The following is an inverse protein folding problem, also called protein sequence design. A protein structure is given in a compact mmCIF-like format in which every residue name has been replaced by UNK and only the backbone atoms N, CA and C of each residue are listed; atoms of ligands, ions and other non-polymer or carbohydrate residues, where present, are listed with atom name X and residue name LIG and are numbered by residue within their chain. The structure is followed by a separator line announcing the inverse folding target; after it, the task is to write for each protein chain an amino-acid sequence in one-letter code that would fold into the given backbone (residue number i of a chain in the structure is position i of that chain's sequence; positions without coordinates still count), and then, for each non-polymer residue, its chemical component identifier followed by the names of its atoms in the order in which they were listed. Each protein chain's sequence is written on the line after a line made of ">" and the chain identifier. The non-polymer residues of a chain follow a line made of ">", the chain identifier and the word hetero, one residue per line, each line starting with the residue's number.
data_IF_628541368134
#
_entry.id   IF_628541368134
#
_cell.length_a   1.000
_cell.length_b   1.000
_cell.length_c   1.000
_cell.angle_alpha   90.00
_cell.angle_beta   90.00
_cell.angle_gamma   90.00
#
_symmetry.space_group_name_H-M   'P 1'
#
loop_
_entity.id
_entity.type
_entity.pdbx_description
1 polymer ?
#
# COMPACT_ATOMS: atom_id res chain seq x y z
N UNK A 1 -13.08 -10.09 0.99
CA UNK A 1 -12.29 -11.22 1.44
C UNK A 1 -11.05 -11.40 0.94
N UNK A 2 -9.69 -11.01 1.95
CA UNK A 2 -8.65 -10.25 1.98
C UNK A 2 -7.39 -11.17 1.97
N UNK A 3 -6.59 -11.72 0.89
CA UNK A 3 -5.94 -12.93 1.59
C UNK A 3 -4.30 -12.21 1.80
N UNK A 4 -3.87 -12.27 2.72
CA UNK A 4 -2.22 -11.40 3.16
C UNK A 4 -1.34 -12.63 3.31
N UNK A 5 -0.07 -12.38 2.77
CA UNK A 5 1.00 -13.53 2.60
C UNK A 5 1.70 -12.97 4.09
N UNK A 6 1.93 -14.04 4.58
CA UNK A 6 2.74 -13.57 5.43
C UNK A 6 4.08 -13.96 6.29
N UNK A 7 4.82 -13.78 5.24
CA UNK A 7 6.22 -14.12 4.89
C UNK A 7 6.36 -15.97 4.64
N UNK A 8 7.37 -16.15 5.63
CA UNK A 8 7.10 -17.87 5.46
C UNK A 8 6.58 -18.78 5.76
N UNK A 9 5.28 -18.21 7.30
CA UNK A 9 4.41 -18.71 7.63
C UNK A 9 2.87 -18.73 7.05
N UNK A 10 2.82 -18.80 5.62
CA UNK A 10 2.19 -18.52 4.56
C UNK A 10 0.96 -17.91 4.56
N UNK A 11 -0.52 -17.53 4.16
CA UNK A 11 -1.39 -17.14 3.88
C UNK A 11 -2.17 -17.17 4.61
N UNK A 12 -2.90 -15.86 5.05
CA UNK A 12 -3.99 -15.61 5.89
C UNK A 12 -5.06 -15.10 5.89
N UNK A 13 -5.98 -15.48 5.85
CA UNK A 13 -7.39 -14.83 5.51
C UNK A 13 -7.55 -13.95 6.12
N UNK A 14 -8.40 -12.66 5.68
CA UNK A 14 -8.59 -11.73 7.07
C UNK A 14 -10.25 -11.63 6.53
N UNK A 15 -10.93 -11.64 7.31
CA UNK A 15 -12.41 -12.24 7.55
C UNK A 15 -12.75 -10.81 7.92
N UNK A 16 -12.16 -9.83 8.85
CA UNK A 16 -13.06 -8.46 9.04
C UNK A 16 -11.24 -7.64 9.42
N UNK A 17 -11.56 -6.34 9.19
CA UNK A 17 -10.69 -5.45 9.24
C UNK A 17 -11.52 -3.79 10.00
N UNK A 18 -12.21 -4.34 10.68
CA UNK A 18 -13.29 -3.54 11.50
C UNK A 18 -12.13 -2.91 13.23
N UNK A 19 -12.40 -1.85 13.08
CA UNK A 19 -11.60 -1.47 14.62
C UNK A 19 -11.87 -2.47 15.91
N UNK A 20 -11.44 -3.28 16.39
CA UNK A 20 -11.92 -3.82 17.52
C UNK A 20 -11.19 -3.19 18.60
N UNK A 21 -11.66 -2.63 19.55
CA UNK A 21 -11.73 -2.08 21.00
C UNK A 21 -11.16 -3.74 22.25
N UNK A 22 -9.73 -3.75 21.82
CA UNK A 22 -8.94 -4.52 22.73
C UNK A 22 -8.94 -4.66 23.91
N UNK A 23 -9.83 -3.88 24.77
CA UNK A 23 -9.79 -3.73 26.50
C UNK A 23 -11.11 -4.80 26.40
N UNK A 24 -12.23 -4.22 25.75
CA UNK A 24 -13.42 -4.97 25.55
C UNK A 24 -13.58 -6.27 25.07
N UNK A 25 -12.74 -6.82 23.89
CA UNK A 25 -12.15 -7.80 23.16
C UNK A 25 -10.73 -8.16 22.83
N UNK A 26 -10.53 -8.51 23.68
CA UNK A 26 -8.93 -8.71 23.98
C UNK A 26 -8.30 -10.24 22.70
N UNK A 27 -7.16 -9.81 21.86
CA UNK A 27 -6.70 -10.78 21.34
C UNK A 27 -5.94 -11.68 22.04
N UNK A 28 -5.63 -13.10 21.56
CA UNK A 28 -4.62 -13.70 22.43
C UNK A 28 -3.58 -13.82 21.26
N UNK A 29 -2.33 -13.42 22.53
CA UNK A 29 -0.63 -13.31 22.37
C UNK A 29 0.06 -14.75 22.08
N UNK A 30 0.90 -14.62 21.32
CA UNK A 30 1.88 -16.34 21.51
C UNK A 30 2.20 -16.59 22.74
N UNK A 31 1.96 -16.31 23.65
CA UNK A 31 2.58 -17.08 24.86
C UNK A 31 1.39 -17.28 25.55
N UNK A 32 0.15 -16.85 25.32
CA UNK A 32 -1.52 -17.23 25.76
C UNK A 32 -1.80 -16.08 26.52
N UNK A 33 -1.38 -15.19 26.84
CA UNK A 33 -1.95 -14.01 27.59
C UNK A 33 -3.12 -13.05 26.41
N UNK A 34 -3.66 -12.55 27.18
CA UNK A 34 -4.20 -11.42 26.21
C UNK A 34 -3.85 -10.48 26.21
N UNK A 35 -3.41 -9.89 25.04
CA UNK A 35 -3.54 -8.08 24.64
C UNK A 35 -4.35 -7.25 24.82
N UNK A 36 -4.33 -6.40 25.17
CA UNK A 36 -5.20 -5.50 25.68
C UNK A 36 -4.71 -4.40 24.42
N UNK A 37 -5.43 -2.97 24.63
CA UNK A 37 -5.04 -2.09 23.91
C UNK A 37 -3.64 -1.45 24.50
N UNK A 38 -3.03 -1.22 25.42
CA UNK A 38 -2.00 -1.19 26.27
C UNK A 38 -0.85 -1.72 25.81
N UNK A 39 -0.78 -3.25 26.04
CA UNK A 39 -0.09 -3.91 24.98
C UNK A 39 0.14 -3.67 23.96
N UNK A 40 -0.98 -3.79 22.78
CA UNK A 40 -0.68 -3.40 21.36
C UNK A 40 -0.27 -2.25 21.07
N UNK A 41 -0.27 -0.59 21.73
CA UNK A 41 0.60 0.32 21.46
C UNK A 41 2.07 0.12 21.91
N UNK A 42 2.54 -0.45 22.96
CA UNK A 42 3.40 -0.92 23.32
C UNK A 42 4.58 -1.93 22.49
N UNK A 43 3.47 -2.96 22.02
CA UNK A 43 4.63 -3.81 21.11
C UNK A 43 4.84 -2.56 19.26
N UNK A 44 3.77 -2.10 19.08
CA UNK A 44 4.05 -1.32 17.99
C UNK A 44 4.92 -0.21 17.83
N UNK A 45 5.14 0.62 19.16
CA UNK A 45 6.13 1.23 19.52
C UNK A 45 7.50 0.42 19.82
N UNK A 46 7.63 -0.53 20.05
CA UNK A 46 9.02 -1.58 20.26
C UNK A 46 9.11 -1.90 18.70
N UNK A 47 8.06 -2.11 17.59
CA UNK A 47 8.23 -2.49 16.65
C UNK A 47 9.15 -1.10 15.70
N UNK A 48 8.52 0.02 16.27
CA UNK A 48 8.66 0.74 15.48
C UNK A 48 10.13 1.26 15.66
N UNK A 49 10.97 0.80 17.05
CA UNK A 49 12.13 1.35 17.26
C UNK A 49 13.01 0.12 16.65
N UNK A 50 12.67 -1.06 16.50
CA UNK A 50 13.35 -1.90 16.03
C UNK A 50 13.55 -1.19 14.53
N UNK A 51 12.35 -1.14 13.79
CA UNK A 51 12.42 -0.49 12.34
C UNK A 51 13.17 0.85 12.22
N UNK A 52 12.98 1.47 13.45
CA UNK A 52 13.97 3.09 13.18
C UNK A 52 15.59 2.71 13.58
N UNK A 53 16.17 1.52 14.10
CA UNK A 53 17.14 0.71 14.06
C UNK A 53 17.77 0.22 13.17
N UNK A 54 17.21 -0.40 12.34
CA UNK A 54 17.72 -1.51 11.48
C UNK A 54 17.86 -0.28 10.22
N UNK A 55 19.24 -1.10 9.67
CA UNK A 55 19.06 -0.69 8.12
C UNK A 55 17.38 -0.80 7.36
N UNK A 56 16.91 0.07 7.36
CA UNK A 56 15.78 -0.08 7.21
C UNK A 56 15.26 -0.81 5.44
N UNK A 57 13.90 -0.98 5.11
CA UNK A 57 13.20 -1.93 4.02
C UNK A 57 14.74 -2.17 3.01
N UNK A 58 15.07 -3.13 2.64
CA UNK A 58 16.25 -2.90 1.24
C UNK A 58 15.97 -2.04 0.11
N UNK A 59 15.93 -1.45 -0.44
CA UNK A 59 15.67 -0.75 -2.09
C UNK A 59 14.80 -2.09 -2.52
N UNK A 60 14.25 -2.14 -3.70
CA UNK A 60 14.04 -2.79 -4.53
C UNK A 60 14.68 -3.57 -5.28
N UNK A 61 15.17 -4.09 -5.85
CA UNK A 61 16.43 -4.66 -6.57
C UNK A 61 15.62 -4.12 -8.25
N UNK A 62 16.57 -3.24 -8.83
CA UNK A 62 16.51 -2.71 -10.44
C UNK A 62 15.34 -3.58 -10.99
N UNK A 63 15.67 -4.73 -11.26
CA UNK A 63 14.51 -5.47 -11.95
C UNK A 63 13.32 -5.80 -11.83
N UNK A 64 12.98 -4.92 -10.30
CA UNK A 64 11.77 -5.30 -9.72
C UNK A 64 10.92 -3.86 -9.82
N UNK A 65 11.74 -2.46 -10.16
CA UNK A 65 11.81 -1.25 -9.99
C UNK A 65 10.28 -0.98 -11.60
N UNK A 66 9.19 0.09 -11.37
CA UNK A 66 8.89 0.47 -12.65
C UNK A 66 9.27 1.08 -13.02
N UNK A 67 9.66 0.96 -14.48
CA UNK A 67 10.41 2.62 -15.38
C UNK A 67 9.51 3.72 -14.58
N UNK A 68 10.01 4.45 -14.52
CA UNK A 68 9.67 6.24 -13.77
C UNK A 68 9.73 6.83 -15.39
N UNK A 69 9.18 7.16 -16.10
CA UNK A 69 9.18 8.44 -16.55
C UNK A 69 8.84 9.52 -16.32
N UNK A 70 9.80 10.42 -15.70
CA UNK A 70 9.60 11.76 -14.59
C UNK A 70 8.94 12.85 -15.31
N UNK A 71 8.34 13.10 -16.68
CA UNK A 71 8.16 13.89 -17.63
C UNK A 71 7.96 13.66 -19.13
N UNK A 72 6.51 13.75 -19.37
CA UNK A 72 5.72 13.75 -20.87
C UNK A 72 5.83 15.07 -21.20
N UNK A 73 6.46 15.00 -22.16
CA UNK A 73 6.55 16.11 -23.20
C UNK A 73 4.71 16.51 -23.61
N UNK A 74 3.98 17.92 -23.79
CA UNK A 74 2.26 17.52 -23.91
C UNK A 74 2.64 18.96 -24.24
N UNK A 75 1.69 19.39 -25.61
CA UNK A 75 1.35 20.53 -25.85
C UNK A 75 0.30 21.46 -24.66
N UNK A 76 0.09 22.83 -24.89
CA UNK A 76 -0.61 23.04 -24.04
C UNK A 76 -1.65 22.60 -24.02
N UNK A 77 -2.98 22.83 -25.49
CA UNK A 77 -3.96 22.62 -25.53
C UNK A 77 -4.12 20.36 -25.33
N UNK A 78 -3.19 19.73 -25.40
CA UNK A 78 -2.72 18.41 -24.35
C UNK A 78 -3.07 17.95 -23.43
N UNK A 79 -2.15 19.04 -22.72
CA UNK A 79 -2.30 19.14 -21.14
C UNK A 79 -3.89 19.44 -20.93
N UNK A 80 -4.20 20.14 -21.19
CA UNK A 80 -5.82 20.59 -20.72
C UNK A 80 -6.70 19.73 -21.09
N UNK A 81 -6.93 19.10 -22.53
CA UNK A 81 -7.75 17.96 -22.13
C UNK A 81 -7.33 16.54 -21.40
N UNK A 82 -5.95 16.38 -21.04
CA UNK A 82 -5.65 15.67 -20.48
C UNK A 82 -6.24 15.68 -18.56
N UNK A 83 -6.14 16.94 -18.05
CA UNK A 83 -6.46 17.29 -16.46
C UNK A 83 -7.83 17.24 -16.95
N UNK A 84 -8.59 17.80 -17.67
CA UNK A 84 -10.09 17.88 -17.66
C UNK A 84 -10.56 16.40 -17.86
N UNK A 85 -10.41 15.43 -18.69
CA UNK A 85 -10.10 13.75 -18.98
C UNK A 85 -9.98 13.25 -17.25
N UNK A 86 -8.80 13.76 -16.42
CA UNK A 86 -8.29 13.25 -14.94
C UNK A 86 -9.80 13.58 -14.15
N UNK A 87 -10.30 14.45 -14.49
CA UNK A 87 -11.12 15.57 -13.69
C UNK A 87 -12.49 14.92 -13.70
N UNK A 88 -12.86 14.53 -14.49
CA UNK A 88 -13.80 13.90 -15.00
C UNK A 88 -14.39 12.44 -14.93
N UNK A 89 -13.11 11.88 -14.92
CA UNK A 89 -12.70 10.41 -14.56
C UNK A 89 -12.56 10.22 -13.06
N UNK A 90 -12.29 11.45 -11.91
CA UNK A 90 -11.69 10.75 -10.52
C UNK A 90 -10.79 10.37 -10.43
N UNK A 91 -9.56 10.56 -11.50
CA UNK A 91 -8.46 9.89 -11.54
C UNK A 91 -7.38 10.95 -11.74
N UNK A 92 -5.51 10.28 -11.34
CA UNK A 92 -5.07 11.33 -11.35
C UNK A 92 -4.56 11.51 -13.32
N UNK A 93 -3.91 11.87 -14.14
CA UNK A 93 -3.56 12.52 -15.67
C UNK A 93 -2.43 10.85 -15.94
N UNK A 94 -1.51 11.05 -14.86
CA UNK A 94 -0.82 9.78 -15.46
C UNK A 94 -1.32 8.67 -15.40
N UNK A 95 -2.55 8.11 -15.04
CA UNK A 95 -3.11 6.93 -14.59
C UNK A 95 -3.65 7.18 -16.09
N UNK A 96 -5.02 8.07 -16.49
CA UNK A 96 -5.02 8.29 -17.71
C UNK A 96 -4.20 8.21 -18.71
N UNK A 97 -3.07 8.09 -19.74
CA UNK A 97 -1.64 8.17 -19.60
C UNK A 97 -1.65 6.98 -20.06
N UNK A 98 -1.50 6.36 -18.59
CA UNK A 98 -0.94 4.59 -18.68
C UNK A 98 -2.15 3.73 -19.42
N UNK A 99 -3.33 4.32 -19.47
CA UNK A 99 -4.35 3.45 -19.60
C UNK A 99 -4.89 4.00 -21.63
N UNK A 100 -4.43 4.99 -21.37
CA UNK A 100 -4.55 5.20 -23.23
C UNK A 100 -3.29 4.44 -23.60
N UNK A 101 -1.42 4.32 -23.05
CA UNK A 101 -1.13 3.74 -24.09
C UNK A 101 -1.16 2.08 -23.61
N UNK A 102 -1.72 1.73 -22.69
CA UNK A 102 -1.94 0.34 -22.87
C UNK A 102 -2.92 -0.07 -23.78
N UNK A 103 -4.16 1.01 -23.98
CA UNK A 103 -5.30 0.69 -25.42
C UNK A 103 -4.41 0.92 -26.26
N UNK A 104 -3.63 1.75 -26.34
CA UNK A 104 -2.79 1.92 -28.09
C UNK A 104 -1.73 0.85 -28.05
N UNK A 105 -0.88 -0.03 -27.47
CA UNK A 105 -0.32 -1.26 -27.19
C UNK A 105 -1.25 -2.70 -27.48
N UNK A 106 -2.34 -2.49 -27.50
CA UNK A 106 -3.04 -3.74 -27.29
C UNK A 106 -3.98 -3.61 -28.40
N UNK A 107 -4.11 -2.81 -28.88
CA UNK A 107 -4.57 -2.27 -30.61
C UNK A 107 -3.50 -2.96 -31.59
#
# INVERSE_FOLDING_TARGET
>A
MTRIRVGSRGTVEVTSTEDVNLDTNPATGADGNAITEADAVAIAAEALQEVRRGPGRPPLPKSERADQIKAVRLTWDQANRLSETAQQRGTSESEVIRQALERFMSA
#
